data_IF_285730940288
#
_entry.id   IF_285730940288
#
_cell.length_a   1.000
_cell.length_b   1.000
_cell.length_c   1.000
_cell.angle_alpha   90.00
_cell.angle_beta   90.00
_cell.angle_gamma   90.00
#
_symmetry.space_group_name_H-M   'P 1'
#
loop_
_entity.id
_entity.type
_entity.pdbx_description
1 polymer ?
#
# COMPACT_ATOMS: atom_id res chain seq x y z
N UNK A 1 2.83 10.60 22.76
CA UNK A 1 2.64 9.47 23.37
C UNK A 1 1.33 8.41 23.29
N UNK A 2 1.19 7.97 22.53
CA UNK A 2 0.63 6.44 21.85
C UNK A 2 0.82 5.72 22.85
N UNK A 3 -0.15 5.05 23.86
CA UNK A 3 0.52 3.71 24.67
C UNK A 3 -0.52 2.85 23.77
N UNK A 4 -0.45 2.37 22.77
CA UNK A 4 -0.88 0.90 21.81
C UNK A 4 -0.48 -0.30 23.00
N UNK A 5 -0.89 -0.77 23.55
CA UNK A 5 -0.34 -2.67 23.72
C UNK A 5 0.60 -2.92 22.06
N UNK A 6 1.75 -3.38 22.29
CA UNK A 6 2.57 -3.34 21.07
C UNK A 6 1.53 -4.48 20.28
N UNK A 7 1.27 -4.53 19.18
CA UNK A 7 0.39 -5.12 18.22
C UNK A 7 1.27 -7.27 18.61
N UNK A 8 2.16 -6.74 19.07
CA UNK A 8 2.69 -7.93 19.36
C UNK A 8 3.71 -7.99 20.96
N UNK A 9 3.80 -9.52 21.10
CA UNK A 9 4.56 -9.90 22.65
C UNK A 9 6.10 -8.88 22.41
N UNK A 10 6.89 -9.48 23.28
CA UNK A 10 8.42 -9.20 23.60
C UNK A 10 9.07 -10.51 22.35
N UNK A 11 8.71 -11.90 22.32
CA UNK A 11 8.96 -12.60 22.03
C UNK A 11 8.38 -12.21 20.30
N UNK A 12 7.64 -12.28 19.96
CA UNK A 12 7.04 -11.94 18.65
C UNK A 12 7.77 -11.01 18.21
N UNK A 13 8.06 -9.86 18.42
CA UNK A 13 9.25 -9.27 17.97
C UNK A 13 9.82 -9.46 17.42
N UNK A 14 11.25 -10.36 18.55
CA UNK A 14 12.08 -10.40 18.32
C UNK A 14 12.30 -11.22 16.99
N UNK A 15 10.96 -12.21 16.58
CA UNK A 15 10.23 -13.47 15.77
C UNK A 15 10.47 -12.53 14.44
N UNK A 16 10.03 -11.38 14.58
CA UNK A 16 9.11 -10.60 13.34
C UNK A 16 10.64 -9.75 12.46
N UNK A 17 12.02 -9.64 13.90
CA UNK A 17 13.08 -8.44 13.43
C UNK A 17 13.81 -9.41 12.76
N UNK A 18 13.69 -10.92 13.13
CA UNK A 18 14.34 -12.21 12.77
C UNK A 18 14.11 -12.33 10.98
N UNK A 19 12.55 -12.67 11.10
CA UNK A 19 12.35 -12.71 9.79
C UNK A 19 12.25 -11.50 8.83
N UNK A 20 12.64 -10.44 9.07
CA UNK A 20 12.73 -9.20 8.04
C UNK A 20 13.95 -9.26 8.03
N UNK A 21 15.24 -9.38 8.51
CA UNK A 21 16.72 -9.92 8.41
C UNK A 21 16.86 -11.11 7.30
N UNK A 22 16.12 -12.45 7.68
CA UNK A 22 15.99 -13.62 6.78
C UNK A 22 15.56 -13.11 5.32
N UNK A 23 14.23 -12.50 5.66
CA UNK A 23 13.45 -12.45 3.84
C UNK A 23 13.99 -11.07 3.28
N UNK A 24 15.31 -10.80 3.85
CA UNK A 24 16.25 -9.38 2.64
C UNK A 24 17.26 -10.20 2.35
N UNK A 25 17.33 -11.66 2.41
CA UNK A 25 18.26 -12.06 2.09
C UNK A 25 18.49 -12.40 0.75
N UNK A 26 19.06 -13.01 -0.37
CA UNK A 26 19.40 -12.92 -1.61
C UNK A 26 18.88 -14.86 -1.63
N UNK A 27 19.47 -15.52 -1.04
CA UNK A 27 19.36 -16.90 -0.21
C UNK A 27 17.62 -17.14 0.01
N UNK A 28 17.74 -18.13 -1.05
CA UNK A 28 16.30 -18.89 -1.34
C UNK A 28 16.18 -19.51 0.10
N UNK A 29 16.95 -19.93 1.13
CA UNK A 29 17.14 -20.69 2.19
C UNK A 29 16.35 -19.86 2.95
N UNK A 30 17.19 -18.63 2.85
CA UNK A 30 16.81 -17.66 4.23
C UNK A 30 15.25 -17.08 3.99
N UNK A 31 15.00 -16.98 2.85
CA UNK A 31 13.20 -16.55 2.62
C UNK A 31 12.36 -17.22 2.89
N UNK A 32 12.84 -18.51 2.84
CA UNK A 32 11.83 -19.90 3.08
C UNK A 32 11.74 -19.86 4.83
N UNK A 33 13.14 -20.00 5.33
CA UNK A 33 12.90 -19.52 6.99
C UNK A 33 12.01 -18.82 6.99
N UNK A 34 12.49 -17.44 6.80
CA UNK A 34 10.89 -16.23 7.16
C UNK A 34 9.92 -16.21 6.86
N UNK A 35 9.68 -17.41 5.53
CA UNK A 35 8.06 -17.67 5.40
C UNK A 35 7.52 -18.57 6.54
N UNK A 36 8.21 -19.00 7.40
CA UNK A 36 8.27 -20.74 8.04
C UNK A 36 7.95 -19.90 9.16
N UNK A 37 8.22 -19.01 9.58
CA UNK A 37 8.77 -18.01 11.20
C UNK A 37 6.96 -16.98 11.10
N UNK A 38 6.74 -16.70 9.91
CA UNK A 38 5.54 -15.81 9.83
C UNK A 38 4.55 -17.16 9.81
N UNK A 39 4.53 -18.22 9.08
CA UNK A 39 3.86 -19.19 9.55
C UNK A 39 3.46 -19.69 11.19
N UNK A 40 4.31 -19.88 11.74
CA UNK A 40 4.43 -19.45 13.23
C UNK A 40 3.53 -18.33 14.00
N UNK A 41 3.47 -17.53 13.58
CA UNK A 41 2.82 -16.51 13.65
C UNK A 41 1.36 -15.90 13.11
N UNK A 42 1.16 -16.41 12.37
CA UNK A 42 -0.07 -17.08 11.61
C UNK A 42 -1.05 -17.42 12.43
N UNK A 43 -2.32 -16.90 12.53
CA UNK A 43 -3.41 -17.21 12.92
C UNK A 43 -4.00 -19.17 12.43
N UNK A 44 -4.36 -19.68 13.70
CA UNK A 44 -4.68 -21.40 12.58
C UNK A 44 -5.45 -21.54 11.53
N UNK A 45 -6.97 -20.28 11.33
CA UNK A 45 -7.60 -20.17 10.23
C UNK A 45 -6.76 -19.79 9.09
N UNK A 46 -5.33 -18.88 8.87
CA UNK A 46 -4.78 -18.77 7.65
C UNK A 46 -3.69 -19.55 7.40
N UNK A 47 -3.31 -20.70 8.37
CA UNK A 47 -1.91 -21.26 8.19
C UNK A 47 -1.58 -22.09 6.35
N UNK A 48 -3.37 -22.60 6.04
CA UNK A 48 -3.33 -23.03 4.48
C UNK A 48 -2.75 -22.19 3.56
N UNK A 49 -3.11 -20.25 3.87
CA UNK A 49 -2.57 -19.53 3.17
C UNK A 49 -1.30 -18.95 2.90
N UNK A 50 -0.53 -19.35 4.07
CA UNK A 50 0.72 -19.35 4.16
C UNK A 50 1.78 -20.45 3.39
N UNK A 51 1.09 -21.45 4.20
CA UNK A 51 1.67 -22.81 3.95
C UNK A 51 1.68 -23.16 1.93
N UNK A 52 0.59 -22.15 1.45
CA UNK A 52 0.80 -22.27 0.04
C UNK A 52 1.76 -21.04 -1.13
N UNK A 53 1.78 -20.26 -0.08
CA UNK A 53 2.62 -18.83 0.02
C UNK A 53 4.06 -19.96 -0.06
N UNK A 54 4.41 -20.41 0.53
CA UNK A 54 5.81 -21.39 0.96
C UNK A 54 5.72 -22.08 0.13
N UNK A 55 4.77 -22.62 -0.55
CA UNK A 55 5.07 -23.76 -1.57
C UNK A 55 5.14 -23.16 -2.92
N UNK A 56 4.77 -21.97 -3.02
CA UNK A 56 4.84 -21.38 -4.44
C UNK A 56 6.42 -20.74 -4.59
N UNK A 57 6.78 -20.29 -3.00
CA UNK A 57 8.43 -20.27 -3.17
C UNK A 57 9.38 -20.97 -3.31
N UNK A 58 9.20 -22.51 -2.58
CA UNK A 58 9.52 -23.11 -3.31
C UNK A 58 10.21 -23.86 -4.47
N UNK A 59 8.43 -23.62 -5.52
CA UNK A 59 8.19 -23.75 -7.01
C UNK A 59 8.71 -23.06 -7.81
N UNK A 60 9.32 -21.94 -7.25
CA UNK A 60 10.21 -20.71 -8.00
C UNK A 60 9.03 -20.27 -8.89
N UNK A 61 7.59 -20.12 -8.28
CA UNK A 61 7.13 -19.30 -9.25
C UNK A 61 7.01 -17.88 -9.23
N UNK A 62 6.04 -16.74 -9.68
CA UNK A 62 5.72 -15.56 -9.75
C UNK A 62 6.10 -14.61 -8.43
N UNK A 63 5.44 -15.15 -7.42
CA UNK A 63 5.37 -15.02 -6.20
C UNK A 63 6.78 -14.86 -5.40
N UNK A 64 8.02 -15.77 -5.80
CA UNK A 64 9.52 -15.74 -5.47
C UNK A 64 10.26 -14.63 -6.40
N UNK A 65 9.74 -14.18 -7.78
CA UNK A 65 10.19 -12.79 -7.73
C UNK A 65 9.95 -11.42 -7.59
N UNK A 66 8.40 -11.19 -6.90
CA UNK A 66 8.07 -10.53 -6.11
C UNK A 66 8.67 -10.55 -4.76
N UNK A 67 8.69 -11.54 -3.99
CA UNK A 67 9.51 -11.60 -2.89
C UNK A 67 11.11 -10.66 -3.10
N UNK A 68 11.81 -11.56 -3.96
CA UNK A 68 13.08 -11.16 -4.50
C UNK A 68 12.66 -9.27 -4.61
N UNK A 69 11.97 -9.07 -5.24
CA UNK A 69 12.07 -7.50 -5.62
C UNK A 69 11.52 -6.80 -4.36
N UNK A 70 10.80 -7.09 -3.39
CA UNK A 70 10.46 -6.66 -1.96
C UNK A 70 11.90 -7.20 -1.05
N UNK A 71 12.73 -7.71 -1.42
CA UNK A 71 13.89 -8.23 -0.06
C UNK A 71 14.85 -7.34 -0.82
N UNK A 72 15.10 -7.00 -2.07
CA UNK A 72 16.38 -6.79 -2.91
C UNK A 72 16.35 -5.11 -3.21
N UNK A 73 15.22 -5.19 -3.73
CA UNK A 73 15.04 -3.65 -4.52
C UNK A 73 14.37 -2.50 -3.92
N UNK A 74 13.90 -2.95 -3.13
CA UNK A 74 13.43 -1.25 -1.79
C UNK A 74 14.12 -1.08 -0.67
N UNK A 75 14.02 -0.07 -0.66
CA UNK A 75 14.60 0.52 0.50
C UNK A 75 14.94 -0.33 2.00
N UNK A 76 15.36 -0.02 2.76
CA UNK A 76 15.19 -0.91 3.99
C UNK A 76 14.49 -0.65 5.05
N UNK A 77 14.09 1.07 4.66
CA UNK A 77 13.02 1.43 5.31
C UNK A 77 11.64 1.21 4.89
N UNK A 78 11.46 1.19 3.56
CA UNK A 78 10.05 1.04 3.11
C UNK A 78 10.05 -0.71 3.07
N UNK A 79 11.13 -1.37 3.02
CA UNK A 79 10.96 -2.88 2.98
C UNK A 79 10.15 -3.42 4.65
N UNK A 80 11.06 -2.43 5.48
CA UNK A 80 10.21 -2.92 7.16
C UNK A 80 8.88 -2.25 7.18
N UNK A 81 8.60 -1.62 6.73
CA UNK A 81 7.24 -0.96 6.84
C UNK A 81 6.19 -1.71 6.01
N UNK A 82 6.72 -1.89 4.51
CA UNK A 82 5.53 -3.08 3.90
C UNK A 82 5.54 -4.33 4.62
N UNK A 83 6.53 -4.69 5.27
CA UNK A 83 6.57 -6.22 5.78
C UNK A 83 5.58 -6.08 6.68
N UNK A 84 6.01 -4.90 7.65
CA UNK A 84 5.44 -4.45 8.95
C UNK A 84 3.96 -4.38 9.00
N UNK A 85 3.67 -3.44 8.02
CA UNK A 85 2.55 -2.62 8.35
C UNK A 85 0.89 -3.66 7.04
N UNK A 86 1.85 -4.07 6.06
CA UNK A 86 1.07 -4.61 5.04
C UNK A 86 0.66 -6.00 5.45
N UNK A 87 2.12 -6.60 5.60
CA UNK A 87 1.56 -7.98 5.67
C UNK A 87 1.74 -8.57 7.10
N UNK A 88 2.43 -8.39 7.90
CA UNK A 88 2.23 -8.34 9.30
C UNK A 88 0.94 -8.08 9.99
N UNK A 89 0.47 -6.75 9.75
CA UNK A 89 -0.29 -6.30 10.70
C UNK A 89 -1.98 -6.56 9.89
N UNK A 90 -1.83 -5.85 8.26
CA UNK A 90 -2.94 -5.94 7.81
C UNK A 90 -3.48 -7.25 7.29
N UNK A 91 -2.64 -8.23 6.55
CA UNK A 91 -3.47 -9.45 6.13
C UNK A 91 -2.81 -10.57 7.66
N UNK A 92 -2.00 -10.62 8.31
CA UNK A 92 -2.21 -11.92 8.86
C UNK A 92 -2.65 -11.71 10.48
N UNK A 93 -2.49 -10.37 11.09
CA UNK A 93 -2.66 -10.04 12.57
C UNK A 93 -4.09 -9.96 12.36
N UNK A 94 -4.46 -8.99 11.71
CA UNK A 94 -6.06 -8.57 11.53
C UNK A 94 -6.89 -9.15 11.36
N UNK A 95 -6.47 -10.34 10.88
CA UNK A 95 -7.22 -11.45 10.63
C UNK A 95 -8.02 -11.85 11.93
N UNK A 96 -7.66 -12.18 12.83
CA UNK A 96 -8.19 -12.41 14.34
C UNK A 96 -8.83 -11.43 14.63
N UNK A 97 -8.59 -10.07 14.41
CA UNK A 97 -9.13 -8.75 15.44
C UNK A 97 -10.70 -8.91 14.17
N UNK A 98 -10.52 -9.53 13.02
CA UNK A 98 -11.82 -8.98 11.89
C UNK A 98 -12.81 -10.20 12.53
N UNK A 99 -12.17 -11.58 12.73
CA UNK A 99 -13.00 -12.72 13.38
C UNK A 99 -13.85 -12.27 14.45
N UNK A 100 -12.86 -12.05 15.65
CA UNK A 100 -13.61 -11.83 16.61
C UNK A 100 -14.49 -10.61 16.60
N UNK A 101 -14.12 -9.40 15.69
CA UNK A 101 -14.97 -8.00 15.76
C UNK A 101 -16.59 -9.18 15.10
N UNK A 102 -16.42 -9.41 13.90
CA UNK A 102 -17.63 -10.18 13.66
C UNK A 102 -18.30 -11.45 14.41
N UNK A 103 -17.84 -12.29 15.37
CA UNK A 103 -17.68 -12.99 16.39
C UNK A 103 -19.10 -12.26 17.44
N UNK A 104 -18.33 -10.98 17.49
CA UNK A 104 -19.09 -9.94 19.08
C UNK A 104 -20.27 -9.46 17.98
N UNK A 105 -20.33 -9.01 16.85
CA UNK A 105 -21.41 -8.06 16.38
C UNK A 105 -22.50 -8.61 15.30
N UNK A 106 -21.96 -9.68 14.71
CA UNK A 106 -22.26 -10.43 13.62
C UNK A 106 -22.37 -9.95 12.29
N UNK A 107 -21.33 -8.48 12.44
CA UNK A 107 -21.15 -8.07 10.85
C UNK A 107 -19.50 -8.27 10.58
N UNK A 108 -19.59 -8.63 9.33
CA UNK A 108 -18.23 -8.50 8.88
C UNK A 108 -17.40 -7.15 8.51
N UNK A 109 -16.12 -7.18 8.08
CA UNK A 109 -15.23 -6.28 8.22
C UNK A 109 -14.29 -6.35 7.24
N UNK A 110 -13.96 -5.01 6.13
CA UNK A 110 -13.33 -5.67 5.06
C UNK A 110 -11.65 -5.58 5.51
N UNK A 111 -11.06 -5.81 4.18
CA UNK A 111 -10.20 -6.15 4.46
C UNK A 111 -9.22 -4.65 4.00
N UNK A 112 -10.04 -3.64 3.14
CA UNK A 112 -9.76 -2.35 2.74
C UNK A 112 -10.32 -1.29 3.08
N UNK A 113 -9.79 -0.10 3.57
CA UNK A 113 -11.20 0.99 3.37
C UNK A 113 -10.54 2.03 2.68
N UNK A 114 -11.48 2.47 1.44
CA UNK A 114 -11.41 3.58 0.89
C UNK A 114 -11.69 4.82 1.17
N UNK A 115 -11.10 5.68 0.99
CA UNK A 115 -11.38 7.03 1.66
C UNK A 115 -10.70 8.51 0.37
N UNK A 116 -11.54 8.70 0.50
CA UNK A 116 -11.66 10.05 -0.14
C UNK A 116 -11.46 11.37 0.36
N UNK A 117 -10.20 12.07 0.58
CA UNK A 117 -10.09 12.69 1.46
C UNK A 117 -10.05 14.12 1.34
N UNK A 118 -10.54 14.72 -0.30
CA UNK A 118 -10.28 15.54 -0.75
C UNK A 118 -11.01 15.44 -2.46
N UNK A 119 -11.80 16.53 -2.90
CA UNK A 119 -12.23 16.40 -4.04
C UNK A 119 -11.34 17.14 -4.88
N UNK A 120 -10.26 17.68 -4.35
CA UNK A 120 -10.29 18.76 -5.49
C UNK A 120 -8.60 18.22 -6.33
N UNK A 121 -8.75 18.38 -7.54
CA UNK A 121 -8.13 17.67 -8.66
C UNK A 121 -6.90 19.04 -9.32
N UNK A 122 -5.32 18.73 -9.85
CA UNK A 122 -5.13 19.79 -10.61
C UNK A 122 -5.33 19.46 -12.15
N UNK A 123 -6.29 18.48 -12.38
CA UNK A 123 -6.52 17.94 -13.95
C UNK A 123 -7.97 17.66 -14.20
N UNK A 124 -8.73 17.93 -15.32
CA UNK A 124 -9.59 17.42 -15.67
C UNK A 124 -10.22 16.59 -16.68
N UNK A 125 -9.63 15.34 -15.89
CA UNK A 125 -9.21 14.16 -16.72
C UNK A 125 -11.19 13.44 -17.64
N UNK A 126 -11.67 13.21 -19.06
CA UNK A 126 -12.57 12.84 -18.82
C UNK A 126 -13.17 12.37 -18.41
N UNK A 127 -14.55 11.59 -18.16
CA UNK A 127 -14.95 10.55 -17.08
C UNK A 127 -14.67 10.37 -15.79
N UNK A 128 -13.95 11.54 -15.28
CA UNK A 128 -13.53 11.51 -14.09
C UNK A 128 -14.59 11.44 -12.94
N UNK A 129 -14.60 10.28 -11.97
CA UNK A 129 -15.81 10.42 -10.87
C UNK A 129 -15.48 11.36 -10.05
N UNK A 130 -14.27 12.12 -9.32
CA UNK A 130 -14.09 13.04 -8.37
C UNK A 130 -14.63 14.49 -9.11
N UNK A 131 -14.89 14.95 -10.41
CA UNK A 131 -15.47 15.80 -11.04
C UNK A 131 -16.95 15.90 -10.44
N UNK A 132 -17.32 15.19 -10.23
CA UNK A 132 -19.03 15.25 -10.00
C UNK A 132 -19.21 15.59 -8.61
N UNK A 133 -18.49 15.47 -7.95
CA UNK A 133 -18.18 16.22 -6.53
C UNK A 133 -18.09 17.65 -5.93
N UNK A 134 -18.50 18.04 -4.90
CA UNK A 134 -17.61 19.11 -4.77
C UNK A 134 -16.57 19.65 -4.18
N UNK A 135 -15.48 20.33 -4.65
CA UNK A 135 -14.08 20.14 -3.99
C UNK A 135 -14.32 20.99 -2.66
N UNK A 136 -15.21 21.84 -2.06
CA UNK A 136 -15.29 22.76 -0.95
C UNK A 136 -15.12 21.50 0.04
N UNK A 137 -15.35 20.15 0.04
CA UNK A 137 -15.86 19.58 1.34
C UNK A 137 -14.89 18.61 1.49
N UNK A 138 -13.52 19.06 1.81
CA UNK A 138 -12.26 18.40 2.13
C UNK A 138 -12.29 17.82 3.55
N UNK A 139 -12.09 16.50 3.84
CA UNK A 139 -11.79 15.96 5.23
C UNK A 139 -10.88 16.83 6.06
N UNK A 140 -11.18 16.84 7.77
CA UNK A 140 -10.06 17.34 8.43
C UNK A 140 -9.33 16.36 8.38
N UNK A 141 -8.02 16.45 9.08
CA UNK A 141 -7.41 15.98 9.35
C UNK A 141 -7.76 15.20 10.56
N UNK A 142 -8.00 15.71 11.88
CA UNK A 142 -8.52 15.11 13.06
C UNK A 142 -9.86 13.68 12.76
N UNK A 143 -10.51 14.26 11.43
CA UNK A 143 -11.46 13.24 11.01
C UNK A 143 -10.70 12.13 10.61
N UNK A 144 -10.01 11.89 9.97
CA UNK A 144 -9.25 11.07 8.61
C UNK A 144 -8.68 10.87 10.00
N UNK A 145 -7.89 10.36 11.30
CA UNK A 145 -7.39 10.18 12.32
C UNK A 145 -8.36 9.69 12.94
N UNK A 146 -9.49 9.83 13.03
CA UNK A 146 -10.37 8.99 14.01
C UNK A 146 -10.90 8.39 13.16
N UNK A 147 -11.03 8.25 12.39
CA UNK A 147 -11.32 7.19 11.14
C UNK A 147 -10.48 6.11 10.71
N UNK A 148 -9.23 6.51 10.52
CA UNK A 148 -8.45 4.89 10.69
C UNK A 148 -7.99 4.52 12.00
N UNK A 149 -8.38 5.86 13.35
CA UNK A 149 -8.33 4.58 14.29
C UNK A 149 -9.38 3.50 14.75
N UNK A 150 -10.21 4.43 14.16
CA UNK A 150 -11.94 3.19 14.45
C UNK A 150 -11.73 2.09 13.74
N UNK A 151 -11.10 1.98 12.05
CA UNK A 151 -10.56 1.21 11.10
C UNK A 151 -9.66 0.14 11.74
N UNK A 152 -8.30 0.49 11.85
CA UNK A 152 -7.12 0.01 13.09
C UNK A 152 -8.53 -1.13 14.08
N UNK A 153 -9.20 -0.36 15.10
CA UNK A 153 -9.61 -1.25 16.35
C UNK A 153 -10.44 -2.20 15.52
N UNK A 154 -11.19 -2.21 15.05
CA UNK A 154 -12.02 -3.43 13.88
C UNK A 154 -11.34 -3.97 13.03
N UNK A 155 -9.75 -4.18 12.94
CA UNK A 155 -9.15 -5.21 11.90
C UNK A 155 -8.82 -4.50 10.83
N UNK A 156 -8.85 -2.89 10.36
CA UNK A 156 -8.61 -2.86 8.69
C UNK A 156 -7.26 -1.86 9.40
N UNK A 157 -6.34 -2.05 7.97
CA UNK A 157 -5.08 -1.69 8.35
C UNK A 157 -4.59 -1.05 6.95
N UNK A 158 -5.13 -1.67 5.89
CA UNK A 158 -5.11 -1.13 4.83
C UNK A 158 -5.78 -0.10 4.15
N UNK A 159 -5.19 0.89 3.86
CA UNK A 159 -6.40 2.21 3.19
C UNK A 159 -6.25 2.38 2.00
N UNK A 160 -6.99 2.88 0.86
CA UNK A 160 -6.75 3.23 0.07
C UNK A 160 -7.04 4.90 -0.31
N UNK A 161 -6.08 5.78 -0.57
CA UNK A 161 -6.15 7.38 -0.43
C UNK A 161 -6.44 7.26 -2.03
N UNK A 162 -7.66 8.18 -2.38
CA UNK A 162 -8.49 8.40 -3.40
C UNK A 162 -9.23 9.86 -3.32
N UNK A 163 -9.62 10.20 -4.32
CA UNK A 163 -10.54 11.29 -4.12
C UNK A 163 -9.35 12.88 -4.62
N UNK A 164 -10.21 13.53 -5.34
CA UNK A 164 -9.33 14.73 -6.34
C UNK A 164 -7.74 13.80 -6.35
N UNK A 165 -7.17 14.80 -6.21
CA UNK A 165 -5.41 14.05 -6.85
C UNK A 165 -5.04 14.54 -5.06
N UNK A 166 -4.73 13.24 -3.90
CA UNK A 166 -5.00 13.04 -2.63
C UNK A 166 -3.14 14.30 -2.53
N UNK A 167 -2.01 14.72 -3.59
CA UNK A 167 -0.63 15.46 -3.37
C UNK A 167 -1.46 16.99 -3.38
N UNK A 168 -2.60 16.85 -3.67
CA UNK A 168 -2.85 18.81 -3.34
C UNK A 168 -2.99 18.55 -2.37
N UNK A 169 -3.27 18.07 -1.03
CA UNK A 169 -3.14 18.29 -0.10
C UNK A 169 -1.63 18.04 0.59
N UNK A 170 -1.36 18.85 1.48
CA UNK A 170 -0.14 18.98 2.13
C UNK A 170 0.29 18.03 3.23
N UNK A 171 -0.56 17.56 4.13
CA UNK A 171 -0.69 16.87 5.20
C UNK A 171 -0.79 15.26 4.91
N UNK A 172 -1.31 14.37 3.49
CA UNK A 172 -1.54 13.35 2.94
C UNK A 172 -0.25 12.36 3.45
N UNK A 173 0.79 12.77 3.46
CA UNK A 173 1.86 11.81 4.09
C UNK A 173 1.92 12.01 5.52
N UNK A 174 2.09 12.89 6.17
CA UNK A 174 1.99 13.39 7.45
C UNK A 174 0.64 12.45 8.14
N UNK A 175 -0.51 12.26 7.44
CA UNK A 175 -1.42 10.80 8.30
C UNK A 175 -1.04 9.62 7.98
N UNK A 176 -0.24 9.33 7.01
CA UNK A 176 0.69 8.31 6.86
C UNK A 176 2.04 7.86 8.02
N UNK A 177 2.53 8.93 7.59
CA UNK A 177 3.56 9.08 9.09
C UNK A 177 3.29 8.74 10.13
N UNK A 178 2.25 9.63 10.90
CA UNK A 178 1.44 9.45 11.99
C UNK A 178 0.58 7.51 12.22
N UNK A 179 0.55 7.03 11.04
CA UNK A 179 -0.09 5.94 10.95
C UNK A 179 1.16 4.62 10.56
N UNK A 180 2.23 4.60 11.63
CA UNK A 180 2.87 3.35 10.92
C UNK A 180 2.47 2.18 10.69
N UNK A 181 1.66 1.64 11.36
CA UNK A 181 0.86 0.14 11.43
C UNK A 181 -0.01 0.28 10.67
N UNK A 182 -0.35 1.16 9.52
CA UNK A 182 -1.62 0.63 8.76
C UNK A 182 -0.13 1.28 7.54
N UNK A 183 -1.17 0.47 6.60
CA UNK A 183 -0.41 0.46 5.19
C UNK A 183 -1.33 1.70 4.07
N UNK A 184 -1.27 2.53 3.27
CA UNK A 184 -1.48 3.30 2.37
C UNK A 184 -0.93 3.00 0.81
N UNK A 185 -2.06 2.94 0.15
CA UNK A 185 -1.91 3.11 -1.50
C UNK A 185 -2.56 4.04 -1.96
N UNK A 186 -1.83 4.89 -2.42
CA UNK A 186 -2.24 6.85 -2.59
C UNK A 186 -2.41 6.46 -4.40
N UNK A 187 -3.35 6.83 -5.19
CA UNK A 187 -4.07 6.78 -6.16
C UNK A 187 -4.09 8.25 -6.77
N UNK A 188 -2.63 8.03 -7.86
CA UNK A 188 -2.63 9.61 -7.82
C UNK A 188 -2.25 9.95 -9.58
N UNK A 189 -2.48 11.31 -10.46
CA UNK A 189 -2.19 11.15 -11.36
C UNK A 189 -0.78 12.00 -11.81
N UNK A 190 0.24 11.59 -10.58
CA UNK A 190 1.26 11.77 -10.46
C UNK A 190 2.24 13.16 -10.79
N UNK A 191 1.47 13.84 -11.46
CA UNK A 191 2.01 15.21 -11.63
C UNK A 191 2.41 16.27 -10.41
N UNK A 192 2.14 15.93 -9.64
CA UNK A 192 2.61 16.54 -7.84
C UNK A 192 3.86 15.71 -7.03
N UNK A 193 4.36 14.30 -7.77
CA UNK A 193 4.93 13.74 -6.87
C UNK A 193 6.60 14.28 -7.90
N UNK A 194 7.17 15.11 -6.64
CA UNK A 194 8.74 15.66 -6.55
C UNK A 194 9.56 14.89 -5.96
N UNK A 195 11.02 15.00 -6.56
CA UNK A 195 11.73 14.45 -5.37
C UNK A 195 11.82 14.52 -3.91
N UNK A 196 11.43 15.76 -3.45
CA UNK A 196 11.21 15.95 -1.87
C UNK A 196 10.21 15.03 -1.35
N UNK A 197 8.94 14.65 -2.43
CA UNK A 197 7.81 13.68 -2.12
C UNK A 197 8.46 12.43 -2.07
N UNK A 198 8.89 12.00 -3.35
CA UNK A 198 9.78 10.65 -3.23
C UNK A 198 10.45 10.20 -2.08
N UNK A 199 11.53 11.32 -1.74
CA UNK A 199 12.57 11.06 -0.40
C UNK A 199 11.21 11.53 0.52
N UNK A 200 10.67 11.78 1.33
CA UNK A 200 9.59 11.79 2.15
C UNK A 200 9.08 10.21 1.84
N UNK A 201 8.83 9.40 0.96
CA UNK A 201 7.67 8.44 0.75
C UNK A 201 8.74 7.10 1.61
N UNK A 202 10.31 7.61 0.34
CA UNK A 202 11.23 6.49 1.21
C UNK A 202 11.68 6.49 2.66
N UNK A 203 11.42 7.53 3.45
CA UNK A 203 11.95 7.87 4.84
C UNK A 203 10.85 6.96 5.69
N UNK A 204 8.84 7.60 5.39
CA UNK A 204 8.21 6.91 5.87
C UNK A 204 8.15 4.98 5.54
N UNK A 205 8.13 5.06 4.36
CA UNK A 205 8.34 3.97 4.01
C UNK A 205 6.64 2.57 3.60
N UNK A 206 5.89 3.50 4.38
CA UNK A 206 4.66 2.64 4.66
C UNK A 206 3.48 3.08 3.50
N UNK A 207 3.84 3.81 2.59
CA UNK A 207 3.17 4.22 1.47
C UNK A 207 3.77 3.71 0.03
N UNK A 208 2.38 3.49 -1.07
CA UNK A 208 3.16 2.94 -2.15
C UNK A 208 2.03 4.17 -3.06
N UNK A 209 2.53 4.45 -3.85
CA UNK A 209 1.74 5.19 -5.04
C UNK A 209 1.33 4.45 -6.12
N UNK A 210 0.20 4.65 -6.39
CA UNK A 210 -0.44 3.63 -7.51
C UNK A 210 -0.73 5.30 -8.76
N UNK A 211 0.22 4.84 -10.37
CA UNK A 211 1.01 5.99 -10.71
C UNK A 211 -0.57 6.06 -11.77
N UNK A 212 -1.55 6.87 -12.03
CA UNK A 212 -2.54 6.86 -12.90
C UNK A 212 -2.07 6.88 -14.39
N UNK A 213 -1.87 5.77 -15.02
CA UNK A 213 -1.35 5.76 -16.90
C UNK A 213 -2.52 4.78 -17.16
N UNK A 214 -2.81 5.37 -18.79
CA UNK A 214 -3.81 4.55 -19.41
C UNK A 214 -3.50 3.35 -20.25
N UNK A 215 -2.11 3.22 -20.50
CA UNK A 215 -1.39 2.18 -21.47
C UNK A 215 -0.64 3.08 -22.00
N UNK A 216 -0.18 3.76 -23.38
CA UNK A 216 0.54 4.36 -24.17
C UNK A 216 0.50 5.56 -23.70
N UNK A 217 1.20 6.63 -24.47
CA UNK A 217 1.64 8.15 -24.91
C UNK A 217 0.48 8.42 -25.30
N UNK A 218 -0.32 8.08 -26.14
CA UNK A 218 -1.43 8.70 -27.11
C UNK A 218 -2.61 8.55 -25.91
N UNK A 219 -3.39 7.31 -25.45
CA UNK A 219 -4.05 7.00 -24.79
C UNK A 219 -4.04 8.00 -23.20
N UNK A 220 -2.80 8.27 -22.69
CA UNK A 220 -2.92 8.89 -21.80
C UNK A 220 -2.93 10.39 -21.78
N UNK A 221 -1.75 11.03 -22.47
CA UNK A 221 -1.61 12.22 -22.96
C UNK A 221 -3.41 13.07 -23.51
N UNK A 222 -4.29 12.22 -24.17
CA UNK A 222 -5.53 12.12 -24.46
C UNK A 222 -6.45 12.93 -23.32
N UNK A 223 -6.30 11.72 -22.18
CA UNK A 223 -7.03 11.59 -20.85
C UNK A 223 -6.64 12.97 -20.07
N UNK A 224 -5.22 12.81 -19.93
CA UNK A 224 -4.67 13.42 -18.67
C UNK A 224 -4.33 14.70 -18.86
N UNK A 225 -4.04 14.76 -20.57
CA UNK A 225 -3.04 16.11 -20.66
C UNK A 225 -1.92 15.91 -21.68
N UNK A 226 -1.67 16.50 -22.54
CA UNK A 226 -0.15 16.78 -23.16
C UNK A 226 1.30 16.38 -21.96
N UNK A 227 1.77 15.75 -22.48
CA UNK A 227 3.21 15.06 -21.63
C UNK A 227 3.24 14.41 -20.43
N UNK A 228 1.95 14.11 -19.58
CA UNK A 228 1.59 13.52 -18.95
C UNK A 228 2.16 12.07 -18.70
N UNK A 229 2.68 11.48 -19.87
CA UNK A 229 2.98 9.92 -20.02
C UNK A 229 4.58 10.21 -19.67
N UNK A 230 5.09 11.02 -20.42
CA UNK A 230 6.16 11.07 -19.98
C UNK A 230 6.78 11.59 -18.38
N UNK A 231 6.14 12.41 -17.93
CA UNK A 231 6.13 12.76 -16.44
C UNK A 231 5.96 11.55 -15.60
N UNK A 232 4.85 10.29 -15.63
CA UNK A 232 4.87 9.65 -14.89
C UNK A 232 5.51 8.21 -14.97
N UNK A 233 6.26 8.15 -16.84
CA UNK A 233 7.57 7.27 -16.44
C UNK A 233 9.01 7.45 -16.09
N UNK A 234 8.85 9.05 -15.71
CA UNK A 234 10.27 9.52 -14.98
C UNK A 234 9.71 9.56 -13.70
N UNK A 235 8.54 9.40 -13.06
CA UNK A 235 8.08 9.80 -11.92
C UNK A 235 8.38 7.89 -11.56
N UNK A 236 7.99 7.01 -11.92
CA UNK A 236 8.41 5.95 -11.69
C UNK A 236 9.68 5.23 -11.92
N UNK A 237 10.32 6.09 -12.80
CA UNK A 237 12.05 5.32 -12.39
C UNK A 237 12.57 6.23 -11.61
N UNK A 238 12.08 7.08 -11.02
CA UNK A 238 12.56 8.30 -9.49
C UNK A 238 12.06 7.26 -8.45
N UNK A 239 10.99 6.85 -8.37
CA UNK A 239 10.18 6.03 -7.63
C UNK A 239 11.43 4.43 -6.85
N UNK A 240 11.38 3.95 -8.18
CA UNK A 240 12.04 2.71 -8.35
C UNK A 240 13.67 3.09 -7.88
N UNK A 241 14.53 3.71 -8.42
CA UNK A 241 15.86 4.34 -7.88
C UNK A 241 15.63 4.71 -6.65
N UNK A 242 14.51 5.08 -5.74
CA UNK A 242 14.71 5.38 -4.46
C UNK A 242 14.75 4.25 -3.80
N UNK A 243 14.18 2.89 -4.36
CA UNK A 243 13.84 1.26 -3.32
C UNK A 243 12.26 2.03 -2.94
N UNK A 244 11.29 3.06 -3.37
CA UNK A 244 9.87 3.04 -3.32
C UNK A 244 8.80 2.28 -3.67
N UNK A 245 8.38 1.66 -3.24
CA UNK A 245 7.18 0.61 -3.64
C UNK A 245 6.38 1.28 -4.39
N UNK A 246 5.48 1.43 -5.65
CA UNK A 246 4.87 1.95 -6.43
C UNK A 246 3.93 0.94 -7.61
N UNK A 247 3.19 1.29 -7.57
CA UNK A 247 2.28 0.44 -8.91
C UNK A 247 1.49 1.64 -10.25
N UNK A 248 0.94 0.94 -11.15
CA UNK A 248 0.26 1.54 -11.89
C UNK A 248 -1.50 1.58 -11.88
N UNK A 249 -2.39 2.50 -12.10
CA UNK A 249 -3.75 2.15 -12.38
C UNK A 249 -3.77 2.87 -13.37
N UNK A 250 -4.73 1.66 -14.45
CA UNK A 250 -5.36 2.19 -15.63
C UNK A 250 -6.96 1.96 -15.92
N UNK A 251 -7.90 2.91 -16.52
CA UNK A 251 -8.93 2.98 -16.68
C UNK A 251 -9.19 1.95 -18.18
N UNK A 252 -9.38 0.80 -18.10
CA UNK A 252 -10.07 0.20 -19.47
C UNK A 252 -11.04 0.75 -19.92
N UNK A 253 -10.82 1.23 -21.23
CA UNK A 253 -11.78 1.98 -22.10
C UNK A 253 -11.87 1.03 -23.65
N UNK A 254 -12.71 1.04 -24.15
CA UNK A 254 -12.86 0.59 -25.96
C UNK A 254 -11.67 0.83 -26.71
N UNK A 255 -10.64 2.40 -25.99
CA UNK A 255 -9.72 2.75 -27.05
C UNK A 255 -8.35 2.16 -26.32
N UNK A 256 -7.89 1.69 -25.08
CA UNK A 256 -7.33 0.95 -24.67
C UNK A 256 -6.78 -0.40 -24.28
N UNK A 257 -8.06 -1.12 -24.39
CA UNK A 257 -7.65 -2.09 -23.85
C UNK A 257 -7.09 -3.07 -24.86
N UNK A 258 -6.34 -3.22 -25.45
CA UNK A 258 -5.53 -4.08 -26.53
C UNK A 258 -4.30 -3.60 -25.58
N UNK A 259 -4.06 -2.58 -25.24
CA UNK A 259 -2.38 -2.56 -24.85
C UNK A 259 -2.44 -2.39 -23.29
N UNK A 260 -3.52 -3.21 -22.51
CA UNK A 260 -3.48 -3.05 -21.25
C UNK A 260 -3.25 -4.69 -20.97
N UNK A 261 -4.48 -5.37 -22.04
CA UNK A 261 -4.84 -6.61 -21.50
C UNK A 261 -3.79 -7.79 -22.29
#
# INVERSE_FOLDING_TARGET
MSSRTSLYSALQRKTIDQMLRLATSENKKSILLAAQLAEKMTPAHRKREVAWVIDQIREDKPVLQIARHVARDLNPTVRKAVIQSLILNGLLQASSTRAAFTARTGAHTPLVLLISPTMRCNLSCEGCYAAEYSPDADMSHEMLQSIIRQANDIGIYIFTILGGEPFVRKDILDLAAENPDSFFQIYTNGTMITDATIARLAQIGNVAPMLSIEGDRESTDVRRGPGVYDLIMDTMGKLGDAGVGFGYSATITRHNFRFIA
#
